data_IF_533521594374
#
_entry.id   IF_533521594374
#
_cell.length_a   1.000
_cell.length_b   1.000
_cell.length_c   1.000
_cell.angle_alpha   90.00
_cell.angle_beta   90.00
_cell.angle_gamma   90.00
#
_symmetry.space_group_name_H-M   'P 1'
#
loop_
_entity.id
_entity.type
_entity.pdbx_description
1 polymer ?
#
# COMPACT_ATOMS: atom_id res chain seq x y z
N UNK A 1 7.63 10.17 -20.66
CA UNK A 1 7.42 10.54 -19.90
C UNK A 1 8.84 9.86 -18.60
N UNK A 2 9.63 10.86 -17.93
CA UNK A 2 11.15 9.91 -17.90
C UNK A 2 10.80 9.20 -16.13
N UNK A 3 11.21 8.04 -16.54
CA UNK A 3 10.88 6.95 -15.62
C UNK A 3 12.34 7.11 -14.42
N UNK A 4 12.42 8.14 -13.28
CA UNK A 4 12.91 8.05 -12.39
C UNK A 4 12.16 7.71 -10.95
N UNK A 5 12.83 6.91 -10.65
CA UNK A 5 12.17 6.07 -9.71
C UNK A 5 13.78 6.51 -8.46
N UNK A 6 12.98 6.65 -7.50
CA UNK A 6 14.03 6.78 -6.29
C UNK A 6 14.02 5.74 -5.17
N UNK A 7 15.19 4.97 -5.34
CA UNK A 7 15.82 3.74 -5.01
C UNK A 7 16.37 4.03 -3.48
N UNK A 8 16.22 3.28 -2.62
CA UNK A 8 16.51 2.91 -1.55
C UNK A 8 16.97 1.30 -1.06
N UNK A 9 18.09 1.13 -0.38
CA UNK A 9 18.26 -0.50 0.40
C UNK A 9 16.74 -0.65 1.58
N UNK A 10 16.53 -0.14 1.94
CA UNK A 10 15.38 0.16 3.74
C UNK A 10 13.75 0.92 2.94
N UNK A 11 13.13 0.03 3.60
CA UNK A 11 11.74 0.20 3.44
C UNK A 11 11.16 1.68 4.45
N UNK A 12 11.41 1.88 5.81
CA UNK A 12 11.34 2.87 6.06
C UNK A 12 11.86 4.50 5.47
N UNK A 13 13.15 4.40 4.78
CA UNK A 13 13.67 5.59 4.08
C UNK A 13 12.54 5.28 2.97
N UNK A 14 12.12 4.31 2.08
CA UNK A 14 10.94 4.89 0.97
C UNK A 14 9.55 4.96 1.56
N UNK A 15 9.26 4.51 2.54
CA UNK A 15 8.12 5.51 3.14
C UNK A 15 8.45 6.66 3.38
N UNK A 16 9.47 7.20 3.97
CA UNK A 16 9.42 8.57 4.75
C UNK A 16 10.10 9.77 2.98
N UNK A 17 10.21 9.37 1.98
CA UNK A 17 10.56 9.76 0.62
C UNK A 17 8.88 10.06 0.26
N UNK A 18 7.84 8.63 -0.11
CA UNK A 18 6.97 8.76 -0.16
C UNK A 18 5.61 9.75 0.32
N UNK A 19 6.33 9.48 1.52
CA UNK A 19 5.38 10.68 2.38
C UNK A 19 5.14 11.86 2.24
N UNK A 20 6.87 12.43 1.76
CA UNK A 20 6.74 14.24 1.53
C UNK A 20 6.74 14.04 0.21
N UNK A 21 6.97 13.28 -0.15
CA UNK A 21 6.65 13.12 -1.97
C UNK A 21 5.02 13.44 -2.32
N UNK A 22 4.13 12.54 -1.62
CA UNK A 22 2.43 12.97 -1.85
C UNK A 22 1.90 14.26 -0.81
N UNK A 23 2.99 14.74 0.19
CA UNK A 23 2.82 16.03 0.33
C UNK A 23 2.90 17.39 -0.54
N UNK A 24 4.18 16.89 -1.17
CA UNK A 24 4.22 18.36 -2.72
C UNK A 24 3.40 18.27 -3.18
N UNK A 25 2.80 16.81 -3.78
CA UNK A 25 2.04 16.57 -5.28
C UNK A 25 0.65 17.21 -5.27
N UNK A 26 0.59 17.76 -6.54
CA UNK A 26 -0.27 19.00 -6.46
C UNK A 26 -2.10 18.00 -5.98
N UNK A 27 -3.18 18.73 -5.58
CA UNK A 27 -4.39 18.25 -5.55
C UNK A 27 -4.74 18.17 -3.83
N UNK A 28 -5.91 17.83 -3.79
CA UNK A 28 -6.27 17.83 -2.12
C UNK A 28 -6.00 15.80 -2.02
N UNK A 29 -5.70 15.52 -0.73
CA UNK A 29 -5.54 14.19 -0.39
C UNK A 29 -6.55 13.57 0.29
N UNK A 30 -6.78 12.07 0.08
CA UNK A 30 -7.78 11.44 0.65
C UNK A 30 -6.97 10.69 1.61
N UNK A 31 -7.13 10.74 3.12
CA UNK A 31 -6.87 9.95 4.19
C UNK A 31 -7.84 8.97 4.33
N UNK A 32 -7.54 7.27 4.05
CA UNK A 32 -7.64 5.97 4.66
C UNK A 32 -6.79 5.78 5.93
N UNK A 33 -7.63 5.21 6.72
CA UNK A 33 -6.89 4.39 7.90
C UNK A 33 -7.67 3.14 7.76
N UNK A 34 -6.61 2.20 8.36
CA UNK A 34 -6.95 0.78 8.50
C UNK A 34 -8.11 0.40 9.87
N UNK A 35 -8.15 -0.53 9.20
CA UNK A 35 -8.88 -1.09 10.09
C UNK A 35 -7.94 -2.67 10.82
N UNK A 36 -7.56 -2.29 12.35
CA UNK A 36 -6.70 -2.97 12.82
C UNK A 36 -7.75 -4.01 14.01
N UNK A 37 -7.04 -5.16 14.17
CA UNK A 37 -7.77 -6.52 15.15
C UNK A 37 -6.66 -7.53 14.87
N UNK A 38 -7.41 -8.10 16.48
CA UNK A 38 -6.58 -9.35 16.88
C UNK A 38 -7.40 -10.36 16.62
N UNK A 39 -7.39 -11.33 16.37
CA UNK A 39 -8.27 -12.63 16.52
C UNK A 39 -8.12 -13.31 17.51
N UNK A 40 -7.48 -13.40 18.24
CA UNK A 40 -7.10 -14.32 19.45
C UNK A 40 -7.13 -13.48 20.87
N UNK A 41 -7.59 -12.18 20.79
CA UNK A 41 -7.72 -11.44 21.68
C UNK A 41 -9.43 -11.52 22.43
N UNK A 42 -9.38 -12.26 23.68
CA UNK A 42 -11.01 -12.35 24.41
C UNK A 42 -10.73 -11.03 25.43
N UNK A 43 -10.29 -10.59 25.77
CA UNK A 43 -10.34 -10.03 26.69
C UNK A 43 -9.90 -8.38 26.40
N UNK A 44 -9.45 -7.93 24.83
CA UNK A 44 -9.55 -6.72 24.62
C UNK A 44 -8.60 -5.96 25.41
N UNK A 45 -7.39 -6.85 26.14
CA UNK A 45 -6.06 -6.46 26.75
C UNK A 45 -5.30 -5.70 25.65
N UNK A 46 -5.22 -5.07 24.35
CA UNK A 46 -4.71 -4.03 23.94
C UNK A 46 -5.43 -2.70 22.91
N UNK A 47 -4.81 -1.99 23.11
CA UNK A 47 -5.51 -0.46 23.34
C UNK A 47 -5.32 -0.33 21.62
N UNK A 48 -6.83 0.18 20.96
CA UNK A 48 -6.33 0.32 19.54
C UNK A 48 -5.03 1.41 18.52
N UNK A 49 -4.86 2.23 19.55
CA UNK A 49 -3.71 3.08 19.20
C UNK A 49 -2.29 2.58 19.21
N UNK A 50 -2.07 1.24 19.94
CA UNK A 50 -0.96 0.19 20.24
C UNK A 50 -1.11 -1.04 18.89
N UNK A 51 -2.16 -1.03 18.46
CA UNK A 51 -2.13 -2.01 17.25
C UNK A 51 -2.21 -0.85 15.78
N UNK A 52 -2.52 0.52 15.89
CA UNK A 52 -2.12 1.59 14.71
C UNK A 52 -1.02 1.81 14.89
N UNK A 53 -0.08 1.46 16.10
CA UNK A 53 1.34 1.96 15.96
C UNK A 53 2.15 0.63 15.08
N UNK A 54 1.42 -0.81 15.08
CA UNK A 54 2.36 -1.28 14.78
C UNK A 54 2.67 -1.62 12.82
N UNK A 55 3.95 -1.41 12.67
CA UNK A 55 3.99 -1.23 11.04
C UNK A 55 5.05 -2.22 10.54
N UNK A 56 5.26 -3.63 10.50
CA UNK A 56 5.52 -4.65 10.76
C UNK A 56 6.01 -4.93 8.82
N UNK A 57 7.16 -5.71 8.78
CA UNK A 57 7.72 -5.52 6.89
C UNK A 57 6.67 -6.67 6.41
N UNK A 58 6.04 -6.09 5.57
CA UNK A 58 5.14 -6.80 4.64
C UNK A 58 3.72 -6.30 4.97
N UNK A 59 3.63 -5.69 5.83
CA UNK A 59 2.50 -4.88 6.05
C UNK A 59 2.43 -3.25 5.51
N UNK A 60 1.72 -2.30 5.32
CA UNK A 60 1.41 -1.36 4.86
C UNK A 60 1.25 -0.15 6.18
N UNK A 61 1.58 0.94 6.43
CA UNK A 61 1.11 1.54 7.35
C UNK A 61 -0.19 1.76 8.04
N UNK A 62 -0.81 1.92 9.16
CA UNK A 62 -1.66 2.70 9.93
C UNK A 62 -2.65 4.04 8.86
N UNK A 63 -2.00 5.01 8.72
CA UNK A 63 -2.13 5.96 7.26
C UNK A 63 -1.59 5.56 6.03
N UNK A 64 -2.99 5.69 5.48
CA UNK A 64 -2.65 6.14 3.72
C UNK A 64 -3.40 7.25 3.01
N UNK A 65 -2.55 8.07 3.24
CA UNK A 65 -2.55 9.43 2.14
C UNK A 65 -2.41 9.23 0.94
N UNK A 66 -3.43 9.56 0.01
CA UNK A 66 -3.37 9.34 -1.51
C UNK A 66 -3.92 10.93 -2.10
N UNK A 67 -3.15 10.57 -3.23
CA UNK A 67 -4.26 11.97 -4.27
C UNK A 67 -4.52 11.51 -5.54
N UNK A 68 -5.18 12.36 -6.38
CA UNK A 68 -5.89 12.45 -7.68
C UNK A 68 -4.37 12.39 -8.55
N UNK A 69 -4.10 11.06 -9.50
CA UNK A 69 -3.55 10.92 -10.44
C UNK A 69 -1.81 10.50 -10.00
N UNK A 70 -1.68 10.23 -8.23
CA UNK A 70 -0.17 9.46 -8.27
C UNK A 70 0.07 8.15 -8.55
N UNK A 71 0.83 8.13 -8.71
CA UNK A 71 1.41 6.34 -8.53
C UNK A 71 1.51 5.57 -7.29
N UNK A 72 0.62 4.52 -7.52
CA UNK A 72 0.99 3.57 -6.67
C UNK A 72 1.32 2.27 -7.43
N UNK A 73 1.61 1.12 -5.97
CA UNK A 73 1.89 -0.51 -6.58
C UNK A 73 1.14 -1.35 -5.80
N UNK A 74 0.68 -1.84 -6.40
CA UNK A 74 0.17 -3.01 -5.49
C UNK A 74 0.94 -4.12 -4.54
N UNK A 75 0.30 -4.56 -3.63
CA UNK A 75 1.52 -4.70 -2.62
C UNK A 75 1.07 -6.78 -2.86
N UNK A 76 -0.31 -7.07 -3.28
CA UNK A 76 -0.84 -8.08 -3.08
C UNK A 76 -1.22 -8.78 -4.49
N UNK A 77 -1.29 -10.07 -5.20
CA UNK A 77 -1.84 -10.70 -5.95
C UNK A 77 -3.54 -10.98 -5.94
N UNK A 78 -3.90 -9.65 -6.81
CA UNK A 78 -5.40 -9.46 -6.70
C UNK A 78 -5.92 -10.59 -7.91
N UNK A 79 -5.62 -10.56 -9.22
CA UNK A 79 -5.82 -10.95 -10.08
C UNK A 79 -4.96 -11.20 -10.86
N UNK A 80 -4.31 -12.54 -10.94
CA UNK A 80 -2.89 -12.38 -11.98
C UNK A 80 -3.56 -12.48 -13.51
N UNK A 81 -4.62 -13.19 -13.62
CA UNK A 81 -4.91 -13.01 -15.15
C UNK A 81 -5.20 -11.73 -15.70
N UNK A 82 -5.59 -10.82 -15.03
CA UNK A 82 -6.24 -9.53 -15.23
C UNK A 82 -4.67 -8.08 -15.45
N UNK A 83 -3.26 -9.15 -14.71
CA UNK A 83 -2.40 -8.33 -14.54
C UNK A 83 -2.49 -7.74 -13.15
N UNK A 84 -3.45 -7.79 -12.47
CA UNK A 84 -3.28 -7.13 -10.70
C UNK A 84 -2.47 -8.27 -9.98
N UNK A 85 -1.34 -8.21 -9.91
CA UNK A 85 -0.14 -8.94 -9.51
C UNK A 85 0.68 -7.98 -8.31
N UNK A 86 1.52 -8.45 -7.98
CA UNK A 86 2.43 -7.89 -6.56
C UNK A 86 3.35 -7.20 -7.71
N UNK A 87 3.53 -5.50 -7.26
CA UNK A 87 4.46 -4.33 -7.87
C UNK A 87 3.60 -4.36 -9.20
N UNK A 88 1.82 -4.34 -9.78
CA UNK A 88 1.74 -3.95 -10.81
C UNK A 88 2.06 -2.12 -10.29
N UNK A 89 1.88 -1.56 -11.21
CA UNK A 89 1.76 0.20 -11.26
C UNK A 89 0.76 0.78 -11.62
N UNK A 90 0.21 1.23 -10.67
CA UNK A 90 -1.27 1.96 -11.09
C UNK A 90 -1.06 3.11 -10.84
N UNK A 91 -2.09 4.07 -11.83
CA UNK A 91 -2.29 5.94 -11.25
C UNK A 91 -3.74 5.89 -10.55
N UNK A 92 -3.59 6.65 -9.40
CA UNK A 92 -5.34 6.50 -9.25
C UNK A 92 -5.76 7.91 -9.94
N UNK A 93 -6.95 7.13 -9.85
CA UNK A 93 -8.40 8.28 -11.01
C UNK A 93 -8.74 8.84 -10.19
N UNK A 94 -9.35 8.37 -9.21
CA UNK A 94 -10.41 8.43 -8.40
C UNK A 94 -10.55 7.90 -6.98
N UNK A 95 -11.87 8.16 -5.85
CA UNK A 95 -11.83 7.51 -4.69
C UNK A 95 -13.29 7.65 -4.14
N UNK A 96 -13.94 6.38 -3.86
CA UNK A 96 -14.71 6.27 -3.23
C UNK A 96 -14.67 5.87 -1.80
N UNK A 97 -15.55 5.86 -0.69
CA UNK A 97 -14.88 5.85 0.94
C UNK A 97 -14.53 4.06 1.19
N UNK A 98 -14.60 3.71 0.20
CA UNK A 98 -14.49 1.83 0.13
C UNK A 98 -13.51 1.54 -0.77
N UNK A 99 -13.38 2.38 -1.90
CA UNK A 99 -12.69 2.05 -2.94
C UNK A 99 -11.87 3.07 -3.48
N UNK A 100 -10.46 2.00 -4.23
CA UNK A 100 -10.22 3.15 -5.17
C UNK A 100 -9.89 2.69 -6.26
N UNK A 101 -10.17 3.92 -7.38
CA UNK A 101 -10.34 4.07 -8.85
C UNK A 101 -8.92 3.82 -9.02
N UNK A 102 -8.58 2.84 -10.06
CA UNK A 102 -7.11 2.74 -10.53
C UNK A 102 -7.10 2.96 -12.03
N UNK A 103 -6.00 2.71 -12.46
CA UNK A 103 -5.68 2.73 -13.65
C UNK A 103 -4.57 2.13 -14.25
N UNK A 104 -4.11 0.80 -14.76
CA UNK A 104 -2.85 0.30 -14.97
C UNK A 104 -1.77 0.74 -16.08
N UNK A 105 -1.24 1.17 -15.38
CA UNK A 105 0.33 2.12 -16.03
C UNK A 105 1.08 1.57 -17.16
N UNK A 106 1.34 0.24 -16.94
CA UNK A 106 2.25 -0.65 -17.85
C UNK A 106 1.79 -2.10 -18.03
N UNK A 107 1.98 -2.51 -19.26
CA UNK A 107 1.75 -4.04 -19.65
C UNK A 107 0.37 -4.33 -20.55
N UNK A 108 0.59 -5.64 -20.51
CA UNK A 108 -0.66 -6.02 -21.85
C UNK A 108 -2.20 -5.41 -21.62
N UNK A 109 -2.46 -5.19 -20.17
CA UNK A 109 -3.28 -4.14 -19.52
C UNK A 109 -3.46 -2.68 -19.17
N UNK A 110 -2.76 -2.02 -20.15
CA UNK A 110 -2.35 -0.47 -19.44
C UNK A 110 -3.07 -0.01 -20.11
N UNK A 111 -3.94 1.04 -19.28
CA UNK A 111 -5.15 1.64 -19.89
C UNK A 111 -6.12 1.17 -19.30
N UNK A 112 -6.05 0.06 -18.50
CA UNK A 112 -7.25 -0.44 -18.56
C UNK A 112 -8.07 0.14 -16.77
N UNK A 113 -8.84 0.39 -16.64
CA UNK A 113 -9.76 0.73 -15.38
C UNK A 113 -9.81 -0.40 -14.38
N UNK A 114 -9.65 -0.21 -12.98
CA UNK A 114 -9.66 -1.29 -12.44
C UNK A 114 -10.26 -0.47 -11.15
N UNK A 115 -10.71 -1.11 -10.06
CA UNK A 115 -11.64 -1.28 -8.84
C UNK A 115 -10.50 -1.67 -7.25
N UNK A 116 -9.82 -0.90 -6.74
CA UNK A 116 -9.35 -1.25 -5.63
C UNK A 116 -9.78 -1.62 -4.11
N UNK A 117 -10.17 -2.81 -3.14
CA UNK A 117 -11.19 -2.76 -2.67
C UNK A 117 -10.21 -2.92 -1.32
N UNK A 118 -10.22 -3.00 0.14
CA UNK A 118 -9.59 -3.58 0.91
C UNK A 118 -9.74 -5.11 1.25
N UNK A 119 -8.70 -5.61 1.53
CA UNK A 119 -8.18 -6.79 2.01
C UNK A 119 -7.79 -6.99 3.36
N UNK A 120 -7.96 -7.78 3.92
CA UNK A 120 -7.56 -8.33 5.31
C UNK A 120 -5.57 -9.26 5.25
N UNK A 121 -4.77 -8.15 5.90
CA UNK A 121 -3.77 -8.63 5.30
C UNK A 121 -3.05 -8.94 6.86
N UNK A 122 -1.98 -10.44 7.08
CA UNK A 122 -1.71 -10.57 8.47
C UNK A 122 0.39 -10.34 7.91
N UNK A 123 1.32 -10.15 9.25
CA UNK A 123 2.44 -9.51 9.07
C UNK A 123 2.61 -11.05 8.21
N UNK A 124 4.36 -10.40 8.08
CA UNK A 124 5.04 -11.91 7.99
C UNK A 124 5.53 -12.82 9.02
N UNK A 125 5.26 -14.07 8.59
CA UNK A 125 5.58 -15.05 9.17
C UNK A 125 6.88 -14.95 10.50
N UNK A 126 7.77 -13.96 10.44
CA UNK A 126 8.83 -13.73 11.04
C UNK A 126 8.71 -12.72 11.80
N UNK A 127 7.58 -12.25 12.40
CA UNK A 127 7.14 -11.21 13.23
C UNK A 127 6.21 -12.16 14.14
N UNK A 128 7.03 -12.53 15.79
CA UNK A 128 6.32 -12.64 16.86
C UNK A 128 5.65 -12.07 17.27
N UNK A 129 4.50 -11.49 16.99
CA UNK A 129 3.59 -11.10 17.79
C UNK A 129 3.51 -11.74 19.20
N UNK A 130 2.78 -11.73 20.77
CA UNK A 130 2.28 -11.94 21.36
C UNK A 130 0.88 -12.64 21.21
N UNK A 131 0.29 -12.26 19.56
CA UNK A 131 -0.88 -12.50 19.33
C UNK A 131 -1.04 -12.08 17.30
N UNK A 132 -2.46 -12.98 17.65
CA UNK A 132 -2.79 -12.81 15.84
C UNK A 132 -3.20 -11.30 15.27
N UNK A 133 -2.15 -10.67 14.88
CA UNK A 133 -2.66 -9.51 14.42
C UNK A 133 -3.20 -9.33 12.83
N UNK A 134 -4.27 -9.08 12.82
CA UNK A 134 -5.44 -8.66 10.86
C UNK A 134 -4.98 -6.82 10.83
N UNK A 135 -4.63 -6.66 9.69
CA UNK A 135 -4.82 -5.07 9.25
C UNK A 135 -5.73 -4.84 7.99
N UNK A 136 -6.79 -4.97 8.13
CA UNK A 136 -7.62 -4.44 6.89
C UNK A 136 -7.45 -3.26 6.11
N UNK A 137 -6.79 -3.45 5.00
CA UNK A 137 -6.59 -1.66 4.13
C UNK A 137 -6.23 -2.49 2.51
N UNK A 138 -6.44 -1.41 2.31
CA UNK A 138 -5.93 -1.09 0.33
C UNK A 138 -4.84 -1.76 0.05
N UNK A 139 -4.21 -3.05 -0.60
CA UNK A 139 -3.48 -3.61 -0.94
C UNK A 139 -2.26 -2.46 -1.64
N UNK A 140 -1.66 -1.76 -1.50
CA UNK A 140 -1.48 -0.84 -2.29
C UNK A 140 -0.53 0.08 -1.69
N UNK A 141 0.46 0.42 -2.04
CA UNK A 141 1.13 1.74 -1.46
C UNK A 141 1.97 2.61 -2.40
N UNK A 142 2.25 3.96 -2.18
CA UNK A 142 2.59 5.00 -3.34
C UNK A 142 4.03 4.69 -3.37
N UNK A 143 4.33 5.30 -5.00
CA UNK A 143 5.80 4.40 -5.75
C UNK A 143 6.33 5.81 -6.40
N UNK A 144 6.59 6.62 -5.81
CA UNK A 144 7.44 7.93 -5.77
C UNK A 144 8.84 7.66 -5.51
N UNK A 145 9.66 6.57 -4.36
CA UNK A 145 10.54 5.82 -4.05
C UNK A 145 10.10 4.42 -4.19
N UNK A 146 10.92 3.30 -4.38
CA UNK A 146 11.18 1.82 -4.06
C UNK A 146 12.00 1.59 -3.37
N UNK A 147 12.07 -0.02 -2.86
CA UNK A 147 13.49 -0.35 -2.81
C UNK A 147 13.99 -1.17 -3.86
N UNK A 148 15.85 -1.02 -4.12
CA UNK A 148 16.60 -1.81 -4.66
C UNK A 148 15.50 -3.19 -5.04
N UNK A 149 15.63 -3.95 -4.12
CA UNK A 149 15.02 -5.16 -4.68
C UNK A 149 13.55 -5.25 -4.91
N UNK A 150 12.93 -4.23 -4.84
CA UNK A 150 11.51 -4.20 -5.82
C UNK A 150 12.02 -3.65 -7.18
N UNK A 151 12.52 -2.94 -6.96
CA UNK A 151 13.28 -2.41 -8.48
C UNK A 151 14.13 -3.57 -9.69
N UNK A 152 14.26 -4.42 -9.11
CA UNK A 152 15.51 -5.78 -9.81
C UNK A 152 14.51 -7.21 -10.70
N UNK A 153 13.08 -6.25 -10.85
CA UNK A 153 12.46 -6.77 -11.78
C UNK A 153 11.58 -6.21 -12.49
N UNK A 154 11.25 -5.10 -12.55
CA UNK A 154 10.25 -4.54 -12.62
C UNK A 154 10.83 -2.72 -13.33
N UNK A 155 12.21 -2.57 -13.54
CA UNK A 155 12.95 -1.56 -13.90
C UNK A 155 13.15 -2.08 -15.25
#
# INVERSE_FOLDING_TARGET
MRERAILSTRNEYVDAVNALMIDRFSGKHKVFYSFDSIDDDSCNNYYLGFLNSITPNGLPPHELKVKKNCHVILLRNLDPRNSLCNSTRLVVRGFQNTTIDAEIVNGQHAGKRVFILRIPMSPSKNLILPFKFKRKRFPIRLSFAMTINKAQGHL
#
